data_IF_919484474363
#
_entry.id   IF_919484474363
#
_cell.length_a   1.000
_cell.length_b   1.000
_cell.length_c   1.000
_cell.angle_alpha   90.00
_cell.angle_beta   90.00
_cell.angle_gamma   90.00
#
_symmetry.space_group_name_H-M   'P 1'
#
loop_
_entity.id
_entity.type
_entity.pdbx_description
1 polymer ?
#
# COMPACT_ATOMS: atom_id res chain seq x y z
N UNK A 1 -42.49 -16.26 66.82
CA UNK A 1 -41.10 -16.93 66.51
C UNK A 1 -40.59 -16.39 64.97
N UNK A 2 -40.05 -15.46 64.91
CA UNK A 2 -39.48 -14.57 63.31
C UNK A 2 -38.30 -15.62 62.83
N UNK A 3 -38.46 -16.55 62.01
CA UNK A 3 -37.59 -17.23 61.27
C UNK A 3 -36.74 -15.84 60.44
N UNK A 4 -35.32 -15.81 61.18
CA UNK A 4 -34.19 -14.62 60.46
C UNK A 4 -33.82 -15.64 59.18
N UNK A 5 -33.87 -15.12 58.06
CA UNK A 5 -33.37 -15.35 56.72
C UNK A 5 -31.73 -14.79 57.00
N UNK A 6 -30.62 -15.91 56.68
CA UNK A 6 -29.52 -15.90 56.98
C UNK A 6 -29.04 -15.92 55.39
N UNK A 7 -28.94 -14.35 54.98
CA UNK A 7 -28.46 -14.38 53.08
C UNK A 7 -26.23 -14.13 53.88
N UNK A 8 -25.97 -15.50 53.73
CA UNK A 8 -24.30 -15.09 53.61
C UNK A 8 -23.98 -14.62 51.74
N UNK A 9 -23.54 -13.35 52.30
CA UNK A 9 -22.44 -12.83 50.99
C UNK A 9 -21.77 -13.71 50.31
N UNK A 10 -21.89 -14.32 49.58
CA UNK A 10 -20.82 -14.99 48.33
C UNK A 10 -19.71 -13.94 47.53
N UNK A 11 -18.91 -13.53 48.62
CA UNK A 11 -17.77 -12.74 48.75
C UNK A 11 -17.01 -13.53 46.74
N UNK A 12 -17.02 -12.59 45.75
CA UNK A 12 -17.04 -13.37 44.56
C UNK A 12 -15.35 -12.47 44.76
N UNK A 13 -14.32 -13.44 44.91
CA UNK A 13 -13.15 -12.70 44.84
C UNK A 13 -12.74 -12.83 43.12
N UNK A 14 -12.78 -11.34 42.50
CA UNK A 14 -11.86 -11.29 41.49
C UNK A 14 -10.55 -11.78 41.80
N UNK A 15 -9.75 -12.56 40.76
CA UNK A 15 -8.66 -12.70 40.68
C UNK A 15 -8.42 -11.37 40.06
N UNK A 16 -7.75 -11.05 41.51
CA UNK A 16 -6.48 -9.96 41.29
C UNK A 16 -5.43 -10.36 39.98
N UNK A 17 -5.32 -9.70 38.39
CA UNK A 17 -4.42 -9.90 37.68
C UNK A 17 -3.61 -9.00 38.03
N UNK A 18 -2.19 -9.29 38.44
CA UNK A 18 -1.11 -8.81 38.75
C UNK A 18 -0.57 -8.35 37.24
N UNK A 19 -1.14 -6.97 36.96
CA UNK A 19 -0.89 -6.47 35.77
C UNK A 19 0.81 -6.45 35.35
N UNK A 20 1.11 -7.81 34.35
CA UNK A 20 2.26 -8.08 33.96
C UNK A 20 2.62 -6.72 32.96
N UNK A 21 3.82 -6.29 32.70
CA UNK A 21 4.15 -5.55 31.69
C UNK A 21 4.62 -6.70 30.77
N UNK A 22 4.66 -6.10 29.22
CA UNK A 22 4.67 -6.88 28.10
C UNK A 22 5.92 -7.95 28.33
N UNK A 23 6.77 -7.52 29.02
CA UNK A 23 8.27 -8.35 29.32
C UNK A 23 7.82 -9.65 30.17
N UNK A 24 6.71 -9.31 30.77
CA UNK A 24 6.18 -10.38 31.84
C UNK A 24 5.21 -11.32 30.86
N UNK A 25 4.68 -10.98 29.73
CA UNK A 25 4.24 -11.59 28.91
C UNK A 25 4.70 -12.18 27.82
N UNK A 26 5.99 -11.92 27.62
CA UNK A 26 6.43 -12.45 26.62
C UNK A 26 7.20 -13.65 26.92
N UNK A 27 7.87 -13.55 28.52
CA UNK A 27 8.49 -14.49 29.27
C UNK A 27 7.60 -15.83 29.60
N UNK A 28 6.47 -15.35 29.90
CA UNK A 28 5.95 -16.58 30.42
C UNK A 28 5.27 -17.43 29.07
N UNK A 29 5.19 -16.59 27.48
CA UNK A 29 4.59 -17.33 26.71
C UNK A 29 5.48 -18.24 26.24
N UNK A 30 5.41 -19.37 25.77
CA UNK A 30 6.42 -20.42 25.69
C UNK A 30 6.52 -20.38 24.09
N UNK A 31 5.57 -19.62 23.06
CA UNK A 31 5.86 -19.34 22.20
C UNK A 31 6.60 -18.01 21.45
N UNK A 32 7.03 -17.31 22.46
CA UNK A 32 7.63 -16.28 22.31
C UNK A 32 9.30 -16.43 22.94
N UNK A 33 9.58 -17.79 23.19
CA UNK A 33 10.71 -17.82 23.98
C UNK A 33 12.14 -17.04 23.11
N UNK A 34 12.16 -17.22 21.22
CA UNK A 34 13.24 -16.60 20.91
C UNK A 34 13.34 -15.56 21.13
N UNK A 35 12.02 -14.52 20.85
CA UNK A 35 12.02 -13.22 20.92
C UNK A 35 12.37 -12.85 22.65
N UNK A 36 12.29 -13.41 23.80
CA UNK A 36 12.32 -13.24 24.48
C UNK A 36 14.05 -13.16 25.49
N UNK A 37 14.64 -14.21 24.16
CA UNK A 37 15.63 -14.07 24.59
C UNK A 37 16.87 -12.99 23.62
N UNK A 38 16.26 -12.68 22.59
CA UNK A 38 17.01 -11.52 21.62
C UNK A 38 16.69 -10.01 22.86
N UNK A 39 15.33 -9.95 23.08
CA UNK A 39 15.07 -8.87 24.02
C UNK A 39 16.14 -8.55 25.35
N UNK A 40 16.50 -9.96 25.47
CA UNK A 40 17.08 -9.90 27.01
C UNK A 40 18.65 -9.43 26.70
N UNK A 41 19.15 -10.00 25.05
CA UNK A 41 20.62 -9.61 24.38
C UNK A 41 20.86 -7.82 24.53
N UNK A 42 19.75 -7.20 23.93
CA UNK A 42 19.35 -5.78 23.78
C UNK A 42 18.72 -4.94 24.82
N UNK A 43 19.09 -4.59 25.77
CA UNK A 43 18.43 -3.87 26.78
C UNK A 43 17.53 -2.37 26.57
N UNK A 44 17.88 -2.32 25.44
CA UNK A 44 17.52 -0.79 24.41
C UNK A 44 15.51 -1.39 23.70
N UNK A 45 15.81 -2.60 23.24
CA UNK A 45 14.46 -3.05 22.90
C UNK A 45 13.44 -3.52 24.27
N UNK A 46 14.05 -3.35 25.43
CA UNK A 46 13.55 -4.23 26.34
C UNK A 46 12.96 -2.51 27.08
N UNK A 47 13.21 -1.77 27.08
CA UNK A 47 13.45 -0.09 27.03
C UNK A 47 12.10 0.44 26.50
N UNK A 48 12.11 0.07 25.18
CA UNK A 48 11.10 0.56 24.03
C UNK A 48 10.04 -0.25 24.51
N UNK A 49 9.56 -1.85 24.77
CA UNK A 49 8.87 -2.48 24.68
C UNK A 49 8.19 -1.84 26.38
N UNK A 50 8.98 -1.78 27.53
CA UNK A 50 8.26 -1.28 28.85
C UNK A 50 7.63 -0.13 28.43
N UNK A 51 8.23 0.85 27.71
CA UNK A 51 7.17 1.82 27.82
C UNK A 51 6.25 1.71 26.78
N UNK A 52 6.16 0.67 26.01
CA UNK A 52 5.26 0.71 24.97
C UNK A 52 3.76 0.47 25.67
N UNK A 53 2.81 0.96 25.04
CA UNK A 53 1.49 1.03 25.16
C UNK A 53 0.94 0.90 23.68
N UNK A 54 -0.18 -0.14 23.71
CA UNK A 54 -1.01 0.03 22.15
C UNK A 54 -0.71 -2.14 22.32
N UNK A 55 -0.98 -2.27 20.90
CA UNK A 55 -1.20 -3.80 20.21
C UNK A 55 0.65 -4.05 19.75
N UNK A 56 0.94 -4.83 20.19
CA UNK A 56 1.97 -5.72 19.94
C UNK A 56 2.11 -6.50 19.09
N UNK A 57 2.29 -7.12 17.98
CA UNK A 57 1.99 -7.87 17.27
C UNK A 57 3.32 -9.22 17.07
N UNK A 58 3.56 -9.89 17.95
CA UNK A 58 4.73 -10.81 18.66
C UNK A 58 4.63 -11.79 17.90
N UNK A 59 5.79 -11.82 16.83
CA UNK A 59 6.30 -13.07 16.39
C UNK A 59 6.81 -14.42 16.49
N UNK A 60 6.56 -15.51 16.82
CA UNK A 60 6.06 -16.85 17.30
C UNK A 60 7.70 -16.93 17.55
N UNK A 61 8.01 -18.25 17.73
CA UNK A 61 9.61 -18.73 17.25
C UNK A 61 9.77 -19.05 16.43
N UNK A 62 8.56 -19.72 15.54
CA UNK A 62 8.83 -20.23 14.43
C UNK A 62 8.94 -18.91 13.14
N UNK A 63 8.36 -18.03 13.22
CA UNK A 63 8.14 -16.99 12.74
C UNK A 63 9.50 -16.11 12.45
N UNK A 64 10.04 -15.91 14.10
CA UNK A 64 12.16 -15.39 13.86
C UNK A 64 12.79 -16.06 13.11
N UNK A 65 12.55 -17.29 13.84
CA UNK A 65 13.37 -18.54 13.28
C UNK A 65 13.70 -18.63 11.52
N UNK A 66 12.51 -18.44 11.10
CA UNK A 66 12.78 -18.34 9.58
C UNK A 66 12.86 -16.99 9.16
N UNK A 67 12.77 -16.04 9.86
CA UNK A 67 13.41 -14.65 9.68
C UNK A 67 14.73 -14.60 9.38
N UNK A 68 15.10 -15.39 10.59
CA UNK A 68 16.78 -14.95 10.38
C UNK A 68 17.29 -15.92 10.17
N UNK A 69 17.00 -16.88 9.95
CA UNK A 69 17.38 -17.96 8.88
C UNK A 69 17.42 -17.07 6.78
N UNK A 70 16.25 -16.46 6.80
CA UNK A 70 15.87 -15.97 5.62
C UNK A 70 17.10 -14.50 5.34
N UNK A 71 17.75 -14.06 6.67
CA UNK A 71 18.34 -12.75 6.15
C UNK A 71 19.52 -13.13 6.61
N UNK A 72 20.24 -14.73 6.54
CA UNK A 72 21.19 -15.13 6.33
C UNK A 72 22.22 -15.28 8.21
N UNK A 73 21.13 -15.67 8.75
CA UNK A 73 21.30 -15.54 10.15
C UNK A 73 21.84 -14.63 11.34
N UNK A 74 21.67 -15.09 12.91
CA UNK A 74 21.70 -14.05 13.28
C UNK A 74 22.92 -12.75 13.47
N UNK A 75 24.11 -12.86 12.60
CA UNK A 75 25.01 -12.00 12.55
C UNK A 75 24.61 -11.03 11.29
N UNK A 76 24.00 -11.05 10.31
CA UNK A 76 23.14 -10.21 9.59
C UNK A 76 22.16 -9.18 10.05
N UNK A 77 21.67 -9.40 11.44
CA UNK A 77 20.96 -8.62 11.81
C UNK A 77 21.34 -7.96 12.62
N UNK A 78 21.13 -5.94 12.30
CA UNK A 78 21.76 -5.23 12.84
C UNK A 78 21.13 -4.77 14.33
N UNK A 79 21.73 -4.08 15.31
CA UNK A 79 20.75 -3.43 16.25
C UNK A 79 19.55 -2.64 15.85
N UNK A 80 19.99 -1.77 14.72
CA UNK A 80 18.96 -0.72 14.88
C UNK A 80 17.50 -1.45 13.53
N UNK A 81 18.17 -2.36 12.73
CA UNK A 81 17.03 -3.64 11.97
C UNK A 81 15.91 -3.81 13.28
N UNK A 82 16.47 -4.75 14.08
CA UNK A 82 15.86 -5.48 15.46
C UNK A 82 14.54 -4.19 15.71
N UNK A 83 15.51 -2.97 16.25
CA UNK A 83 14.56 -1.83 16.50
C UNK A 83 13.27 -1.35 15.58
N UNK A 84 13.67 -0.90 13.73
CA UNK A 84 12.79 -0.79 13.23
C UNK A 84 11.72 -1.85 12.98
N UNK A 85 12.03 -3.19 13.34
CA UNK A 85 11.27 -4.30 12.89
C UNK A 85 10.16 -4.42 14.11
N UNK A 86 10.76 -4.44 15.72
CA UNK A 86 9.85 -4.11 16.47
C UNK A 86 9.14 -2.65 17.03
N UNK A 87 9.46 -1.44 16.14
CA UNK A 87 8.19 -0.47 15.84
C UNK A 87 7.47 -0.55 14.78
N UNK A 88 7.81 -1.77 13.92
CA UNK A 88 7.13 -1.73 13.12
C UNK A 88 5.49 -3.20 13.47
N UNK A 89 6.36 -3.61 14.57
CA UNK A 89 5.64 -5.00 14.78
C UNK A 89 4.73 -4.51 16.22
N UNK A 90 4.53 -2.66 16.58
CA UNK A 90 4.07 -2.07 17.66
C UNK A 90 2.97 -1.10 17.23
N UNK A 91 2.04 -1.04 17.24
CA UNK A 91 0.56 -0.04 17.35
C UNK A 91 0.80 0.78 18.86
N UNK A 92 0.82 1.72 18.67
CA UNK A 92 0.43 2.59 19.58
C UNK A 92 -0.93 3.10 20.23
N UNK A 93 -1.75 2.33 19.49
CA UNK A 93 -2.85 1.91 19.72
C UNK A 93 -4.09 0.14 19.86
N UNK A 94 -4.46 0.22 21.04
CA UNK A 94 -4.67 -1.15 21.77
C UNK A 94 -6.19 -1.53 20.70
N UNK A 95 -5.77 -2.05 19.58
CA UNK A 95 -6.54 -2.89 18.75
C UNK A 95 -7.16 -4.59 19.42
N UNK A 96 -8.10 -4.94 19.88
CA UNK A 96 -8.56 -6.63 20.36
C UNK A 96 -9.10 -7.18 18.77
N UNK A 97 -8.94 -8.68 18.79
CA UNK A 97 -8.76 -9.27 17.57
C UNK A 97 -10.17 -9.13 17.13
N UNK A 98 -11.24 -9.06 18.19
CA UNK A 98 -12.65 -8.88 17.05
C UNK A 98 -12.73 -7.18 16.80
N UNK A 99 -12.39 -6.25 17.03
CA UNK A 99 -12.39 -5.06 16.57
C UNK A 99 -11.45 -5.31 14.95
N UNK A 100 -10.55 -5.92 14.84
CA UNK A 100 -9.69 -6.52 13.90
C UNK A 100 -10.00 -7.51 12.95
N UNK A 101 -10.92 -8.16 13.56
CA UNK A 101 -12.05 -9.34 12.78
C UNK A 101 -13.20 -8.80 12.12
N UNK A 102 -13.39 -7.62 11.55
CA UNK A 102 -14.92 -6.63 11.33
C UNK A 102 -14.70 -7.12 9.88
N UNK A 103 -15.84 -6.78 9.07
CA UNK A 103 -16.18 -6.85 7.81
C UNK A 103 -15.62 -5.62 7.17
N UNK A 104 -14.60 -5.45 6.38
CA UNK A 104 -13.88 -4.26 5.35
C UNK A 104 -12.00 -4.49 6.33
N UNK A 105 -11.90 -5.12 7.02
CA UNK A 105 -10.60 -4.86 7.53
C UNK A 105 -9.95 -3.82 8.59
N UNK A 106 -9.42 -3.55 9.21
CA UNK A 106 -9.02 -2.57 9.92
C UNK A 106 -7.01 -1.90 9.34
N UNK A 107 -7.26 -0.70 9.37
CA UNK A 107 -5.72 -0.26 9.35
C UNK A 107 -5.43 0.15 10.80
N UNK A 108 -4.28 -0.52 11.32
CA UNK A 108 -3.28 -0.44 11.90
C UNK A 108 -2.21 0.57 12.08
N UNK A 109 -2.10 1.85 12.73
CA UNK A 109 -0.99 2.47 12.65
C UNK A 109 0.08 1.50 13.35
N UNK A 110 1.37 1.70 12.55
CA UNK A 110 2.59 1.16 13.39
C UNK A 110 3.37 2.15 14.16
N UNK A 111 4.38 2.18 14.74
CA UNK A 111 5.25 2.96 15.12
C UNK A 111 6.23 3.18 14.45
N UNK A 112 6.43 2.32 13.23
CA UNK A 112 7.61 2.89 12.33
C UNK A 112 7.55 3.93 11.52
N UNK A 113 8.55 4.87 11.78
CA UNK A 113 8.53 6.00 10.84
C UNK A 113 9.69 6.38 9.90
N UNK A 114 10.97 5.61 9.95
CA UNK A 114 11.88 5.82 9.46
C UNK A 114 11.66 5.93 8.05
N UNK A 115 12.02 6.65 7.18
CA UNK A 115 11.80 7.21 6.24
C UNK A 115 11.99 6.53 4.67
N UNK A 116 12.85 5.56 5.25
CA UNK A 116 13.53 4.43 4.25
C UNK A 116 12.46 3.57 4.37
N UNK A 117 11.21 3.57 4.72
CA UNK A 117 10.01 3.08 5.32
C UNK A 117 8.75 2.98 5.10
N UNK A 118 8.50 4.74 5.13
CA UNK A 118 7.34 5.34 5.82
C UNK A 118 7.65 6.79 5.37
N UNK A 119 7.50 6.90 4.31
CA UNK A 119 7.83 8.14 2.96
C UNK A 119 6.40 8.49 2.89
N UNK A 120 5.72 8.82 4.05
CA UNK A 120 4.09 9.08 4.14
C UNK A 120 3.93 10.53 4.56
N UNK A 121 5.08 11.50 4.42
CA UNK A 121 4.98 12.72 5.02
C UNK A 121 4.59 12.97 6.39
N UNK A 122 5.66 12.55 6.83
CA UNK A 122 5.53 11.92 8.50
C UNK A 122 4.66 11.52 9.31
N UNK A 123 3.60 10.54 8.88
CA UNK A 123 2.63 9.62 9.24
C UNK A 123 3.38 8.34 8.96
N UNK A 124 3.59 7.90 10.66
CA UNK A 124 3.67 6.45 10.41
C UNK A 124 3.18 5.14 9.79
N UNK A 125 3.81 4.59 9.36
CA UNK A 125 3.46 3.77 8.54
C UNK A 125 2.60 2.04 8.91
N UNK A 126 1.58 2.09 8.04
CA UNK A 126 0.27 1.25 8.78
C UNK A 126 0.59 -0.64 8.72
N UNK A 127 -0.37 -1.08 9.18
CA UNK A 127 -0.40 -2.74 8.70
C UNK A 127 -2.10 -2.30 8.79
N UNK A 128 -2.74 -3.68 7.56
CA UNK A 128 -3.78 -4.00 7.28
C UNK A 128 -4.28 -5.55 8.02
N UNK A 129 -5.18 -5.12 9.29
CA UNK A 129 -5.89 -6.82 9.63
C UNK A 129 -6.63 -6.71 9.21
N UNK A 130 -7.09 -8.14 8.47
CA UNK A 130 -8.33 -8.67 8.47
C UNK A 130 -8.91 -10.09 8.41
N UNK A 131 -10.13 -10.51 8.94
CA UNK A 131 -10.45 -11.92 8.85
C UNK A 131 -11.02 -11.77 7.59
N UNK A 132 -11.28 -11.15 6.89
CA UNK A 132 -12.53 -11.07 5.64
C UNK A 132 -11.00 -10.95 4.14
N UNK A 133 -9.89 -11.44 3.89
CA UNK A 133 -8.90 -11.68 3.03
C UNK A 133 -8.11 -10.42 2.95
N UNK A 134 -7.45 -10.07 1.94
CA UNK A 134 -6.49 -9.37 1.59
C UNK A 134 -6.97 -7.79 1.41
N UNK A 135 -8.34 -7.95 1.28
CA UNK A 135 -9.30 -6.74 0.61
C UNK A 135 -10.34 -6.45 1.91
N UNK A 136 -10.11 -7.18 2.40
CA UNK A 136 -11.72 -7.34 3.61
C UNK A 136 -12.85 -7.32 3.20
N UNK A 137 -12.69 -7.93 2.12
CA UNK A 137 -14.26 -7.79 1.37
C UNK A 137 -14.70 -9.25 1.50
N UNK A 138 -14.10 -10.77 1.91
CA UNK A 138 -14.43 -11.67 1.79
C UNK A 138 -15.94 -12.25 2.17
N UNK A 139 -16.97 -12.95 1.83
CA UNK A 139 -17.57 -13.45 2.30
C UNK A 139 -17.78 -14.27 2.87
N UNK A 140 -16.38 -15.08 3.57
CA UNK A 140 -16.46 -16.11 4.33
C UNK A 140 -15.27 -15.57 5.18
N UNK A 141 -15.85 -16.02 6.15
CA UNK A 141 -14.58 -15.53 7.72
C UNK A 141 -13.59 -16.69 7.42
N UNK A 142 -12.11 -15.91 7.60
CA UNK A 142 -11.17 -16.49 7.83
C UNK A 142 -10.93 -16.36 8.85
N UNK A 143 -9.21 -17.12 9.38
CA UNK A 143 -8.44 -16.87 10.44
C UNK A 143 -8.22 -15.06 10.40
N UNK A 144 -7.55 -14.55 11.45
CA UNK A 144 -7.35 -12.98 11.63
C UNK A 144 -5.70 -12.83 10.60
N UNK A 145 -5.77 -12.67 9.86
CA UNK A 145 -4.25 -11.93 9.26
C UNK A 145 -3.98 -10.92 9.40
N UNK A 146 -3.02 -10.16 9.27
CA UNK A 146 -2.40 -9.06 9.14
C UNK A 146 -1.10 -9.12 7.88
N UNK A 147 -1.65 -7.92 7.63
CA UNK A 147 -1.35 -7.57 5.69
C UNK A 147 -0.14 -6.44 6.08
N UNK A 148 1.01 -6.65 5.32
CA UNK A 148 2.07 -5.51 5.40
C UNK A 148 2.71 -5.47 4.21
N UNK A 149 3.90 -5.02 4.06
CA UNK A 149 4.83 -5.61 3.34
C UNK A 149 4.45 -6.09 1.81
N UNK A 150 5.10 -6.64 0.62
CA UNK A 150 5.11 -7.57 0.06
C UNK A 150 5.39 -8.97 0.52
N UNK A 151 4.74 -9.73 -0.23
CA UNK A 151 4.86 -11.13 0.65
C UNK A 151 3.63 -12.18 1.11
N UNK A 152 3.81 -12.72 2.04
CA UNK A 152 2.67 -13.32 2.67
C UNK A 152 2.42 -12.79 3.89
N UNK A 153 0.73 -12.74 4.42
CA UNK A 153 0.72 -12.06 5.52
C UNK A 153 0.56 -13.17 6.68
N UNK A 154 0.57 -12.59 7.48
CA UNK A 154 1.20 -13.13 9.42
C UNK A 154 0.00 -13.66 9.75
N UNK A 155 -0.87 -14.76 10.13
CA UNK A 155 -1.59 -15.20 10.83
C UNK A 155 -1.48 -14.66 12.68
N UNK A 156 -2.38 -14.29 12.73
CA UNK A 156 -2.67 -14.45 14.46
C UNK A 156 -3.37 -15.76 15.18
N UNK A 157 -1.82 -16.35 15.78
CA UNK A 157 -2.30 -17.68 15.91
C UNK A 157 -2.49 -17.74 17.87
N UNK A 158 -2.57 -16.73 18.37
CA UNK A 158 -2.88 -16.46 19.65
C UNK A 158 -3.13 -15.06 20.47
N UNK A 159 -4.48 -14.32 19.53
CA UNK A 159 -5.47 -12.94 20.31
C UNK A 159 -5.07 -12.80 21.54
N UNK A 160 -5.15 -11.74 21.50
CA UNK A 160 -5.70 -10.78 22.77
C UNK A 160 -5.20 -11.27 24.18
N UNK A 161 -3.59 -11.21 24.20
CA UNK A 161 -2.52 -11.41 25.38
C UNK A 161 -3.04 -10.35 26.40
N UNK A 162 -3.20 -9.76 27.15
CA UNK A 162 -3.77 -8.80 28.24
C UNK A 162 -2.21 -8.51 28.51
N UNK A 163 -1.30 -7.51 28.70
CA UNK A 163 -0.55 -6.67 29.76
C UNK A 163 -1.15 -4.87 30.01
N UNK A 164 -0.09 -4.41 31.08
CA UNK A 164 -0.68 -3.10 31.46
C UNK A 164 -0.89 -2.00 30.76
N UNK A 165 -0.10 -2.09 29.60
CA UNK A 165 -0.12 -1.22 28.99
C UNK A 165 -1.22 -1.51 27.47
N UNK A 166 -1.61 -2.58 27.20
CA UNK A 166 -2.58 -2.98 25.90
C UNK A 166 -2.62 -4.17 26.29
N UNK A 167 -2.55 -4.94 24.44
CA UNK A 167 -2.37 -6.28 24.09
C UNK A 167 -1.36 -6.72 23.31
N UNK A 168 -1.10 -7.82 23.36
CA UNK A 168 -0.34 -8.67 22.64
C UNK A 168 -0.89 -10.00 21.61
N UNK A 169 -0.91 -9.77 20.35
CA UNK A 169 -1.30 -11.01 19.00
C UNK A 169 -0.02 -12.00 18.77
N UNK A 170 -0.03 -13.53 18.85
CA UNK A 170 1.25 -13.54 18.57
C UNK A 170 0.74 -14.43 17.15
N UNK A 171 1.78 -13.92 16.43
CA UNK A 171 1.72 -14.11 14.37
C UNK A 171 2.87 -15.13 14.28
N UNK A 172 2.22 -16.00 13.30
CA UNK A 172 3.20 -16.84 12.86
C UNK A 172 4.27 -16.51 11.63
N UNK A 173 4.29 -15.63 10.88
CA UNK A 173 5.14 -14.84 10.78
C UNK A 173 5.61 -13.30 11.14
N UNK A 174 7.06 -13.01 10.72
CA UNK A 174 7.52 -11.60 10.67
C UNK A 174 7.10 -10.70 10.01
N UNK A 175 6.37 -9.38 10.08
CA UNK A 175 5.68 -8.82 9.06
C UNK A 175 6.75 -8.60 8.52
N UNK A 176 6.47 -8.23 6.96
CA UNK A 176 7.46 -7.95 6.02
C UNK A 176 7.58 -5.92 5.97
N UNK A 177 8.48 -5.79 6.00
CA UNK A 177 8.65 -4.37 5.61
C UNK A 177 8.38 -3.61 4.65
N UNK A 178 7.61 -2.40 4.54
CA UNK A 178 7.01 -1.79 3.34
C UNK A 178 8.27 -1.53 2.52
N UNK A 179 8.59 -1.56 1.01
CA UNK A 179 9.46 -1.37 -0.17
C UNK A 179 8.30 -0.21 -0.82
N UNK A 180 9.54 0.08 -1.65
CA UNK A 180 9.10 1.36 -2.57
C UNK A 180 7.98 0.42 -3.57
N UNK A 181 7.85 0.93 -4.43
CA UNK A 181 6.82 0.70 -5.68
C UNK A 181 7.27 -0.31 -6.54
N UNK A 182 8.71 0.25 -6.78
CA UNK A 182 9.92 -0.94 -7.99
C UNK A 182 10.10 -2.04 -7.61
N UNK A 183 10.69 -1.98 -5.78
CA UNK A 183 10.79 -3.45 -5.34
C UNK A 183 9.94 -4.17 -5.00
N UNK A 184 8.99 -3.61 -4.79
CA UNK A 184 7.22 -4.47 -4.40
C UNK A 184 6.81 -5.36 -6.08
N UNK A 185 7.12 -4.57 -6.84
CA UNK A 185 6.67 -5.19 -8.14
C UNK A 185 7.76 -6.69 -8.08
N UNK A 186 8.76 -6.11 -8.13
CA UNK A 186 10.10 -7.10 -8.37
C UNK A 186 9.50 -8.43 -7.77
N UNK A 187 9.67 -8.01 -6.49
CA UNK A 187 9.85 -9.60 -5.20
C UNK A 187 8.14 -10.00 -5.55
N UNK A 188 6.90 -9.26 -5.54
CA UNK A 188 5.59 -9.66 -6.05
C UNK A 188 5.89 -10.60 -7.64
N UNK A 189 6.83 -10.68 -7.95
CA UNK A 189 7.11 -11.25 -9.44
C UNK A 189 6.49 -10.60 -10.50
N UNK A 190 6.13 -9.39 -10.52
CA UNK A 190 5.16 -8.59 -11.64
C UNK A 190 6.45 -7.75 -12.63
N UNK A 191 6.69 -9.05 -13.10
CA UNK A 191 7.96 -8.43 -13.94
C UNK A 191 7.67 -7.75 -15.40
N UNK A 192 6.52 -8.05 -15.48
CA UNK A 192 6.05 -7.01 -16.66
C UNK A 192 5.96 -5.88 -16.35
N UNK A 193 5.34 -5.25 -15.35
CA UNK A 193 4.76 -3.84 -14.89
C UNK A 193 6.39 -3.23 -14.62
N UNK A 194 7.01 -4.16 -13.93
CA UNK A 194 8.59 -3.63 -13.50
C UNK A 194 9.71 -3.02 -15.03
N UNK A 195 9.41 -4.06 -16.18
CA UNK A 195 9.91 -3.86 -17.57
C UNK A 195 9.26 -2.68 -18.32
N UNK A 196 8.06 -2.54 -17.30
CA UNK A 196 6.97 -0.94 -18.17
C UNK A 196 7.47 0.29 -17.23
N UNK A 197 7.89 0.55 -15.85
CA UNK A 197 8.14 1.62 -15.37
C UNK A 197 9.64 1.66 -16.02
N UNK A 198 10.06 0.60 -15.98
CA UNK A 198 12.07 0.83 -16.53
C UNK A 198 11.73 1.19 -17.74
N UNK A 199 11.47 1.13 -19.04
CA UNK A 199 11.33 1.81 -20.18
C UNK A 199 10.54 3.02 -20.13
N UNK A 200 9.81 3.25 -19.22
CA UNK A 200 9.59 4.90 -19.45
C UNK A 200 10.12 5.61 -18.06
N UNK A 201 11.49 5.60 -17.83
CA UNK A 201 12.03 5.72 -17.18
C UNK A 201 11.57 6.81 -15.55
N UNK A 202 10.12 5.88 -15.31
CA UNK A 202 9.46 6.66 -14.44
C UNK A 202 9.52 5.56 -12.93
N UNK A 203 10.96 5.01 -12.79
CA UNK A 203 11.11 4.54 -11.77
C UNK A 203 11.11 5.61 -10.41
N UNK A 204 11.62 6.83 -10.20
CA UNK A 204 11.74 7.70 -9.71
C UNK A 204 10.53 8.21 -9.12
N UNK A 205 9.64 8.70 -10.31
CA UNK A 205 8.90 9.34 -10.14
C UNK A 205 7.76 8.54 -8.71
N UNK A 206 7.54 6.97 -9.50
CA UNK A 206 7.32 5.70 -8.66
C UNK A 206 7.51 5.86 -7.47
N UNK A 207 8.94 5.54 -7.54
CA UNK A 207 9.20 5.07 -5.79
C UNK A 207 9.32 6.53 -5.00
N UNK A 208 9.43 7.81 -5.27
CA UNK A 208 9.42 9.06 -4.17
C UNK A 208 8.13 9.68 -3.81
N UNK A 209 7.01 9.41 -4.70
CA UNK A 209 5.53 10.32 -4.72
C UNK A 209 5.06 9.63 -3.56
N UNK A 210 4.85 10.15 -3.05
CA UNK A 210 4.11 9.99 -1.25
C UNK A 210 2.73 9.76 -1.46
N UNK A 211 2.15 8.83 -0.80
CA UNK A 211 0.71 9.07 -0.92
C UNK A 211 -0.07 8.19 -2.11
N UNK A 212 1.20 7.24 -3.01
CA UNK A 212 1.04 6.68 -4.17
C UNK A 212 0.30 5.25 -3.89
N UNK A 213 -0.79 5.65 -4.64
CA UNK A 213 -1.75 4.07 -4.61
C UNK A 213 -1.49 3.42 -6.06
N UNK A 214 -0.66 2.14 -6.19
CA UNK A 214 -0.44 1.45 -7.43
C UNK A 214 -1.44 0.79 -7.69
N UNK A 215 -1.98 0.22 -8.97
CA UNK A 215 -2.83 -0.72 -9.32
C UNK A 215 -2.25 -1.65 -10.18
N UNK A 216 -1.59 -2.34 -9.85
CA UNK A 216 -0.13 -3.65 -10.66
C UNK A 216 -0.96 -5.18 -10.85
N UNK A 217 -1.07 -4.95 -12.29
CA UNK A 217 -1.21 -6.32 -12.86
C UNK A 217 -0.68 -7.38 -12.69
N UNK A 218 -1.07 -8.71 -12.89
CA UNK A 218 -0.09 -9.35 -12.60
C UNK A 218 0.25 -10.28 -14.11
N UNK A 219 1.59 -10.79 -14.40
CA UNK A 219 1.94 -10.99 -15.35
C UNK A 219 0.67 -11.91 -16.52
N UNK A 220 -0.28 -12.66 -15.74
CA UNK A 220 -1.05 -13.44 -16.26
C UNK A 220 -2.17 -12.55 -16.93
N UNK A 221 -2.48 -11.11 -16.14
CA UNK A 221 -3.33 -10.43 -16.50
C UNK A 221 -2.81 -9.57 -18.24
N UNK A 222 -1.40 -9.14 -17.91
CA UNK A 222 -0.67 -8.94 -19.21
C UNK A 222 -0.80 -9.37 -20.48
N UNK A 223 -0.61 -11.05 -19.83
CA UNK A 223 -0.71 -12.11 -21.12
C UNK A 223 -2.44 -12.01 -21.89
N UNK A 224 -3.25 -12.28 -20.64
CA UNK A 224 -4.57 -12.58 -21.03
C UNK A 224 -5.02 -11.08 -21.88
N UNK A 225 -4.64 -9.78 -21.51
CA UNK A 225 -5.12 -8.76 -22.63
C UNK A 225 -4.02 -9.07 -24.18
N UNK A 226 -3.21 -9.66 -24.18
CA UNK A 226 -2.25 -10.08 -25.70
C UNK A 226 -1.09 -8.44 -25.30
N UNK A 227 -0.90 -7.94 -24.07
CA UNK A 227 -0.42 -6.87 -24.79
C UNK A 227 1.29 -7.41 -24.69
N UNK A 228 1.97 -6.61 -25.63
CA UNK A 228 3.19 -6.51 -25.93
C UNK A 228 3.67 -5.13 -25.63
N UNK A 229 4.72 -4.80 -24.56
CA UNK A 229 5.30 -3.58 -24.48
C UNK A 229 5.94 -3.14 -25.61
N UNK A 230 6.67 -3.97 -25.98
CA UNK A 230 7.51 -3.92 -27.46
C UNK A 230 6.88 -2.94 -28.43
N UNK A 231 5.89 -3.41 -28.72
CA UNK A 231 5.15 -2.87 -29.55
C UNK A 231 4.07 -1.47 -29.69
N UNK A 232 4.09 -1.40 -28.16
CA UNK A 232 3.76 0.20 -27.69
C UNK A 232 4.95 1.22 -27.51
N UNK A 233 4.11 2.31 -27.87
CA UNK A 233 4.82 3.71 -27.82
C UNK A 233 5.44 3.86 -26.22
N UNK A 234 6.46 4.76 -25.77
CA UNK A 234 6.54 5.16 -25.02
C UNK A 234 5.43 6.09 -23.98
N UNK A 235 5.37 6.84 -24.31
CA UNK A 235 3.38 7.48 -24.79
C UNK A 235 2.28 6.65 -23.67
N UNK A 236 2.15 5.84 -24.77
CA UNK A 236 1.34 5.38 -24.71
C UNK A 236 1.28 3.87 -23.44
N UNK A 237 2.81 3.49 -22.78
CA UNK A 237 3.06 2.94 -21.88
C UNK A 237 2.80 3.96 -20.39
N UNK A 238 3.39 5.22 -20.62
CA UNK A 238 3.03 6.25 -19.98
C UNK A 238 1.44 6.54 -19.05
N UNK A 239 1.23 6.58 -20.30
CA UNK A 239 -0.32 6.96 -20.23
C UNK A 239 -1.21 5.72 -19.24
N UNK A 240 -0.70 4.52 -19.54
CA UNK A 240 -1.25 3.38 -19.42
C UNK A 240 -0.74 3.55 -17.30
N UNK A 241 0.60 3.15 -17.42
CA UNK A 241 0.82 3.72 -15.75
C UNK A 241 0.08 4.61 -15.37
N UNK A 242 0.13 5.85 -15.81
CA UNK A 242 -0.63 6.91 -14.68
C UNK A 242 -2.22 6.44 -14.75
N UNK A 243 -2.96 5.51 -15.28
CA UNK A 243 -3.86 5.23 -15.35
C UNK A 243 -4.37 4.11 -14.13
N UNK A 244 -2.95 3.14 -14.02
CA UNK A 244 -2.91 2.42 -12.87
C UNK A 244 -2.85 2.99 -11.34
N UNK A 245 -2.28 4.56 -11.79
CA UNK A 245 -1.86 4.89 -10.23
C UNK A 245 -2.69 6.26 -9.85
N UNK A 246 -2.97 6.31 -8.64
CA UNK A 246 -3.38 7.37 -7.91
C UNK A 246 -2.65 7.94 -7.17
N UNK A 247 -2.57 9.66 -6.49
CA UNK A 247 -2.20 10.13 -6.28
C UNK A 247 -3.19 10.86 -5.28
N UNK A 248 -1.76 11.54 -3.93
CA UNK A 248 -2.53 12.32 -2.82
C UNK A 248 -3.46 11.72 -2.09
N UNK A 249 -3.90 10.51 -2.24
CA UNK A 249 -4.83 10.16 -1.18
C UNK A 249 -3.87 8.13 -1.18
N UNK A 250 -4.01 7.90 0.00
CA UNK A 250 -3.30 6.22 -0.10
C UNK A 250 -4.86 5.14 -0.02
N UNK A 251 -5.02 4.76 -0.89
CA UNK A 251 -6.62 4.11 -1.17
C UNK A 251 -6.44 2.76 -0.71
N UNK A 252 -6.31 2.52 0.84
CA UNK A 252 -6.72 1.20 1.23
C UNK A 252 -8.04 0.79 0.69
N UNK A 253 -8.84 -0.38 0.98
CA UNK A 253 -9.55 -0.93 0.67
C UNK A 253 -11.01 -0.74 1.57
N UNK A 254 -10.51 -0.23 2.47
CA UNK A 254 -11.19 0.36 3.82
C UNK A 254 -11.44 2.01 3.49
N UNK A 255 -10.68 2.60 2.85
CA UNK A 255 -11.14 3.84 2.41
C UNK A 255 -12.04 3.92 1.09
N UNK A 256 -12.10 2.86 0.21
CA UNK A 256 -12.58 2.47 -0.94
C UNK A 256 -14.48 2.94 -0.72
N UNK A 257 -15.03 3.45 -1.63
CA UNK A 257 -16.70 2.99 -1.32
C UNK A 257 -16.58 2.58 -2.53
N UNK A 258 -18.07 1.83 -2.63
CA UNK A 258 -18.66 1.10 -3.48
C UNK A 258 -18.89 2.44 -4.52
N UNK A 259 -19.12 2.24 -5.83
CA UNK A 259 -19.84 2.82 -6.79
C UNK A 259 -19.20 4.76 -6.69
N UNK A 260 -18.24 4.43 -6.14
CA UNK A 260 -17.66 5.77 -6.43
C UNK A 260 -16.12 5.75 -7.40
N UNK A 261 -16.14 6.70 -7.89
CA UNK A 261 -14.75 6.71 -9.10
C UNK A 261 -13.71 8.16 -7.99
N UNK A 262 -12.60 7.98 -8.02
CA UNK A 262 -11.22 7.94 -7.94
C UNK A 262 -10.45 8.50 -9.12
N UNK A 263 -10.05 9.81 -8.42
CA UNK A 263 -9.01 10.48 -9.88
C UNK A 263 -7.70 9.45 -10.19
N UNK A 264 -7.23 9.18 -11.33
CA UNK A 264 -6.10 8.66 -11.58
C UNK A 264 -5.30 9.64 -12.04
N UNK A 265 -3.81 9.36 -11.92
CA UNK A 265 -2.72 10.61 -12.25
C UNK A 265 -2.85 10.54 -13.56
N UNK A 266 -3.65 10.00 -14.69
CA UNK A 266 -3.91 10.38 -16.05
C UNK A 266 -5.53 11.34 -16.10
N UNK A 267 -5.64 11.53 -14.76
CA UNK A 267 -6.88 12.88 -14.92
C UNK A 267 -8.11 11.75 -15.60
N UNK A 268 -8.43 10.06 -15.50
CA UNK A 268 -9.29 9.69 -16.10
C UNK A 268 -9.58 9.26 -14.65
N UNK A 269 -11.03 9.09 -14.29
CA UNK A 269 -11.24 8.08 -13.47
C UNK A 269 -11.51 6.94 -12.82
N UNK A 270 -10.93 5.80 -12.35
CA UNK A 270 -11.29 4.66 -12.00
C UNK A 270 -12.85 4.58 -10.88
N UNK A 271 -13.69 3.26 -11.16
CA UNK A 271 -14.74 3.34 -10.54
C UNK A 271 -14.34 2.07 -9.54
N UNK A 272 -14.74 2.24 -7.96
CA UNK A 272 -14.47 1.03 -7.59
C UNK A 272 -15.97 0.20 -7.02
N UNK A 273 -15.56 -0.92 -7.24
CA UNK A 273 -17.03 -1.68 -6.58
C UNK A 273 -16.93 -2.66 -5.60
N UNK A 274 -17.22 -3.17 -4.87
CA UNK A 274 -17.40 -3.87 -3.86
C UNK A 274 -18.66 -5.02 -4.07
N UNK A 275 -18.73 -5.85 -4.80
CA UNK A 275 -19.47 -7.13 -5.35
C UNK A 275 -19.57 -8.43 -5.01
N UNK A 276 -20.26 -8.96 -4.38
CA UNK A 276 -19.84 -10.59 -4.01
C UNK A 276 -18.75 -11.02 -3.18
N UNK A 277 -18.45 -10.02 -2.31
CA UNK A 277 -17.30 -10.23 -1.43
C UNK A 277 -15.98 -10.16 -2.08
N UNK A 278 -16.10 -9.53 -3.12
CA UNK A 278 -14.72 -9.08 -3.78
C UNK A 278 -14.79 -7.60 -4.50
N UNK A 279 -13.50 -7.02 -4.46
CA UNK A 279 -12.85 -5.74 -4.74
C UNK A 279 -13.13 -5.75 -6.16
N UNK A 280 -13.06 -4.61 -6.72
CA UNK A 280 -12.88 -3.97 -8.29
C UNK A 280 -12.45 -3.06 -8.42
N UNK A 281 -11.28 -2.77 -9.72
CA UNK A 281 -11.37 -1.71 -9.80
C UNK A 281 -11.87 -1.36 -11.57
N UNK A 282 -12.67 -0.69 -11.95
CA UNK A 282 -13.89 -0.41 -12.89
C UNK A 282 -13.99 -2.28 -12.58
N UNK A 283 -13.77 -3.14 -13.87
CA UNK A 283 -14.01 -4.65 -13.90
C UNK A 283 -13.17 -5.69 -13.75
N UNK A 284 -12.15 -4.77 -13.15
CA UNK A 284 -10.99 -5.48 -13.15
C UNK A 284 -10.81 -6.23 -11.21
N UNK A 285 -10.84 -7.21 -11.07
CA UNK A 285 -10.96 -7.75 -10.06
C UNK A 285 -9.21 -7.84 -9.24
N UNK A 286 -9.23 -7.21 -8.04
CA UNK A 286 -8.20 -6.95 -7.22
C UNK A 286 -7.69 -8.70 -6.42
N UNK A 287 -6.63 -9.08 -6.74
CA UNK A 287 -6.08 -10.28 -6.58
C UNK A 287 -5.45 -10.21 -5.00
N UNK A 288 -4.77 -9.28 -4.69
CA UNK A 288 -4.35 -9.01 -3.78
C UNK A 288 -4.37 -7.66 -3.48
N UNK A 289 -5.57 -7.13 -2.38
CA UNK A 289 -5.24 -5.94 -1.53
C UNK A 289 -4.49 -5.50 -0.56
N UNK A 290 -4.16 -4.40 -0.58
CA UNK A 290 -3.15 -3.60 0.98
C UNK A 290 -2.04 -3.97 0.92
N UNK A 291 -1.34 -4.16 -0.32
CA UNK A 291 0.34 -4.25 0.21
C UNK A 291 1.19 -3.46 0.07
N UNK A 292 1.45 -3.21 1.46
CA UNK A 292 2.07 -1.87 1.80
C UNK A 292 3.29 -1.56 1.42
N UNK A 293 3.18 -0.32 0.68
CA UNK A 293 4.37 0.34 0.22
C UNK A 293 4.79 1.69 1.38
N UNK A 294 6.60 1.71 1.13
CA UNK A 294 6.61 2.82 1.89
C UNK A 294 6.05 4.10 1.12
N UNK A 295 6.18 4.61 0.41
CA UNK A 295 5.20 5.80 -0.19
C UNK A 295 3.73 5.95 -0.18
N UNK A 296 3.03 4.58 0.09
CA UNK A 296 1.94 4.00 -0.25
C UNK A 296 0.82 2.58 -0.68
N UNK A 297 0.57 2.06 -1.07
CA UNK A 297 0.09 0.92 -1.67
C UNK A 297 -0.19 0.55 -2.62
N UNK A 298 -0.26 -1.00 -2.69
CA UNK A 298 -0.34 -1.41 -3.98
C UNK A 298 -1.63 -2.40 -4.24
N UNK A 299 -2.43 -3.25 -4.93
CA UNK A 299 -3.86 -3.45 -4.63
C UNK A 299 -3.04 -4.33 -6.31
N UNK A 300 -2.65 -6.05 -6.31
CA UNK A 300 -2.32 -6.84 -7.43
C UNK A 300 -3.40 -7.19 -8.35
N UNK A 301 -3.79 -6.52 -9.46
CA UNK A 301 -5.30 -6.49 -10.38
C UNK A 301 -4.86 -8.23 -10.89
N UNK A 302 -6.15 -9.07 -11.27
CA UNK A 302 -6.36 -10.58 -12.59
C UNK A 302 -6.21 -8.97 -13.97
N UNK A 303 -6.48 -8.29 -14.09
CA UNK A 303 -6.48 -7.53 -16.05
C UNK A 303 -5.75 -6.31 -15.50
N UNK A 304 -5.48 -5.97 -16.67
CA UNK A 304 -5.00 -4.37 -17.24
C UNK A 304 -6.05 -3.64 -17.21
N UNK A 305 -5.85 -2.05 -16.72
CA UNK A 305 -6.75 -1.06 -16.73
C UNK A 305 -6.79 -0.37 -17.93
N UNK A 306 -8.24 -0.23 -18.89
CA UNK A 306 -7.65 0.22 -20.00
C UNK A 306 -8.68 1.46 -20.01
N UNK A 307 -8.38 2.79 -20.29
CA UNK A 307 -9.44 3.84 -20.20
C UNK A 307 -9.95 3.71 -21.28
N UNK A 308 -11.15 4.47 -21.04
CA UNK A 308 -12.32 4.50 -22.08
C UNK A 308 -11.73 4.98 -23.61
N UNK A 309 -12.45 3.99 -24.30
CA UNK A 309 -12.22 4.82 -25.74
C UNK A 309 -12.60 6.36 -25.72
N UNK A 310 -11.64 6.92 -26.33
CA UNK A 310 -11.58 8.29 -26.56
C UNK A 310 -10.44 9.40 -25.83
N UNK A 311 -9.97 8.63 -24.72
CA UNK A 311 -9.00 9.37 -23.63
C UNK A 311 -7.40 8.76 -24.19
N UNK A 312 -6.95 9.41 -25.65
CA UNK A 312 -5.64 9.49 -25.76
C UNK A 312 -5.85 11.38 -25.73
N UNK A 313 -4.94 11.25 -24.41
CA UNK A 313 -4.21 12.79 -24.67
C UNK A 313 -3.89 13.15 -26.23
N UNK A 314 -4.06 13.54 -26.71
CA UNK A 314 -4.13 14.63 -28.30
C UNK A 314 -2.88 15.24 -28.34
N UNK A 315 -1.68 14.81 -28.88
CA UNK A 315 -0.55 14.85 -29.35
C UNK A 315 0.17 14.15 -30.18
N UNK A 316 -0.06 14.59 -31.30
CA UNK A 316 0.03 14.18 -32.90
C UNK A 316 -0.64 14.47 -33.98
N UNK A 317 -0.37 15.52 -34.54
CA UNK A 317 -1.25 15.91 -35.69
C UNK A 317 -1.57 14.55 -36.79
N UNK A 318 -2.97 15.13 -37.90
CA UNK A 318 -3.07 15.61 -39.05
C UNK A 318 -4.48 14.43 -39.04
N UNK A 319 -4.80 15.27 -40.66
CA UNK A 319 -6.03 14.64 -41.42
C UNK A 319 -7.08 15.16 -41.26
N UNK A 320 -7.63 16.63 -42.50
CA UNK A 320 -8.36 16.61 -42.85
C UNK A 320 -9.68 15.69 -43.19
N UNK A 321 -11.12 16.68 -42.14
CA UNK A 321 -12.29 16.22 -42.93
C UNK A 321 -12.61 17.68 -43.46
N UNK A 322 -13.03 17.64 -44.94
CA UNK A 322 -13.78 18.66 -45.88
C UNK A 322 -15.01 18.42 -45.25
N UNK A 323 -15.89 19.42 -45.59
CA UNK A 323 -17.25 19.61 -45.29
C UNK A 323 -18.06 21.13 -46.23
N UNK A 324 -18.62 20.90 -47.10
CA UNK A 324 -19.29 21.91 -47.88
C UNK A 324 -20.18 22.80 -47.33
N UNK A 325 -20.05 24.17 -47.84
CA UNK A 325 -20.96 25.03 -48.38
C UNK A 325 -21.57 25.94 -47.15
N UNK A 326 -22.26 26.72 -47.38
CA UNK A 326 -22.14 28.24 -48.24
C UNK A 326 -22.22 29.56 -47.67
N UNK A 327 -21.59 30.36 -48.07
CA UNK A 327 -22.54 32.14 -48.25
C UNK A 327 -22.21 32.88 -46.94
N UNK A 328 -21.36 34.01 -47.06
CA UNK A 328 -21.48 35.18 -47.20
C UNK A 328 -20.85 36.66 -47.75
N UNK A 329 -20.80 37.44 -47.70
CA UNK A 329 -19.64 38.92 -48.54
C UNK A 329 -19.52 39.38 -46.99
N UNK A 330 -18.00 40.14 -47.36
CA UNK A 330 -17.34 40.94 -46.11
C UNK A 330 -16.47 41.31 -46.53
N UNK A 331 -16.49 42.76 -47.13
CA UNK A 331 -15.40 43.48 -48.25
C UNK A 331 -14.61 44.03 -46.85
N UNK A 332 -13.27 44.31 -47.17
CA UNK A 332 -11.92 44.67 -46.25
C UNK A 332 -10.13 44.22 -47.21
N UNK A 333 -9.61 45.15 -47.22
CA UNK A 333 -8.35 45.80 -48.32
C UNK A 333 -7.16 45.81 -47.56
N UNK A 334 -6.27 45.61 -48.36
CA UNK A 334 -5.00 45.90 -48.38
C UNK A 334 -3.67 45.56 -47.20
N UNK A 335 -2.79 44.93 -47.95
CA UNK A 335 -1.36 45.14 -47.09
C UNK A 335 -0.21 44.16 -47.46
N UNK A 336 0.33 44.53 -48.58
CA UNK A 336 2.06 43.64 -49.21
C UNK A 336 2.28 42.91 -48.04
N UNK A 337 3.20 41.66 -48.90
CA UNK A 337 4.42 41.41 -49.67
C UNK A 337 5.83 41.71 -48.42
N UNK A 338 6.28 39.93 -48.60
CA UNK A 338 7.67 39.25 -49.44
C UNK A 338 8.01 38.12 -48.52
N UNK A 339 8.41 37.46 -49.51
CA UNK A 339 9.22 35.90 -49.53
C UNK A 339 10.28 36.67 -48.95
N UNK A 340 10.73 35.02 -47.80
CA UNK A 340 12.17 35.22 -47.71
C UNK A 340 12.41 33.77 -47.33
N UNK A 341 13.24 32.66 -48.05
CA UNK A 341 13.22 31.67 -47.95
C UNK A 341 14.97 31.17 -46.85
N UNK A 342 14.94 30.72 -46.33
CA UNK A 342 15.58 30.14 -45.58
C UNK A 342 15.44 28.15 -44.91
N UNK A 343 15.90 27.87 -45.56
CA UNK A 343 16.09 26.70 -45.09
C UNK A 343 17.29 26.30 -43.65
N UNK A 344 17.04 25.63 -42.48
CA UNK A 344 17.55 25.34 -41.70
C UNK A 344 16.91 23.96 -41.28
N UNK A 345 17.45 22.64 -41.21
CA UNK A 345 17.23 21.14 -40.59
C UNK A 345 17.46 21.60 -39.05
N UNK A 346 16.14 21.21 -38.33
CA UNK A 346 16.64 20.78 -36.76
C UNK A 346 16.74 19.00 -36.55
N UNK A 347 17.83 19.12 -36.11
CA UNK A 347 18.93 17.53 -35.63
C UNK A 347 17.96 17.64 -34.55
N UNK A 348 17.88 16.80 -33.84
CA UNK A 348 17.75 15.89 -32.20
C UNK A 348 17.84 17.33 -31.48
N UNK A 349 16.79 16.88 -30.79
CA UNK A 349 16.51 17.93 -29.40
C UNK A 349 16.35 16.54 -28.77
N UNK A 350 16.73 15.48 -27.62
CA UNK A 350 16.43 14.90 -26.82
C UNK A 350 15.68 15.50 -25.79
N UNK A 351 14.37 15.48 -24.72
CA UNK A 351 13.44 15.97 -24.07
C UNK A 351 14.76 15.55 -22.96
N UNK A 352 14.97 16.42 -21.75
CA UNK A 352 15.87 15.90 -20.63
C UNK A 352 14.81 15.80 -19.23
N UNK A 353 15.09 14.83 -18.95
CA UNK A 353 14.17 14.33 -17.68
C UNK A 353 14.00 15.78 -16.78
N UNK A 354 15.12 16.56 -16.80
CA UNK A 354 14.52 17.99 -16.04
C UNK A 354 13.62 18.53 -16.34
N UNK A 355 12.51 18.59 -17.94
CA UNK A 355 11.11 19.08 -18.24
C UNK A 355 9.97 18.30 -17.68
N UNK A 356 10.45 17.10 -17.81
CA UNK A 356 9.13 16.38 -16.59
C UNK A 356 8.78 16.13 -15.53
N UNK A 357 10.09 16.69 -14.67
CA UNK A 357 9.79 17.06 -13.51
C UNK A 357 9.33 18.46 -13.08
N UNK A 358 9.41 19.27 -13.82
CA UNK A 358 9.41 20.52 -13.85
C UNK A 358 7.13 20.86 -14.14
N UNK A 359 7.08 19.83 -14.96
CA UNK A 359 5.53 19.77 -15.57
C UNK A 359 5.13 19.00 -14.50
N UNK A 360 5.68 18.29 -13.93
CA UNK A 360 4.81 17.49 -12.39
C UNK A 360 4.93 18.50 -11.11
N UNK A 361 6.19 19.54 -11.10
CA UNK A 361 5.54 20.54 -9.85
C UNK A 361 5.04 21.40 -10.21
N UNK A 362 4.43 21.98 -10.95
CA UNK A 362 3.83 23.00 -11.49
C UNK A 362 2.47 22.53 -10.83
N UNK A 363 1.82 21.03 -10.97
CA UNK A 363 0.38 20.63 -11.02
C UNK A 363 0.25 20.66 -9.55
N UNK A 364 0.79 20.83 -8.62
CA UNK A 364 1.23 20.10 -7.05
C UNK A 364 0.80 21.83 -6.71
N UNK A 365 1.12 22.59 -6.92
CA UNK A 365 1.01 24.36 -6.78
C UNK A 365 -0.63 24.81 -7.23
N UNK A 366 -1.04 23.95 -8.49
CA UNK A 366 -2.52 24.70 -8.75
C UNK A 366 -3.50 23.88 -7.70
N UNK A 367 -3.92 23.15 -6.89
CA UNK A 367 -4.72 22.28 -5.99
C UNK A 367 -4.25 22.50 -4.53
N UNK A 368 -3.85 23.32 -4.00
CA UNK A 368 -3.59 24.03 -2.82
C UNK A 368 -3.67 25.00 -2.72
#
# INVERSE_FOLDING_TARGET
MRMISLLYPLLLIAPLAFAHGIAGIISSTSDLSTLNSIINEYPEILSALASANGTFFAPSNDALDAFISAVGGPTAVTPDAIQDLIDYHLSPLTHAAEALSTAGGALVSTRLLDEAYANLEGVANVVFASAYGSTGQDTALGALKVYSGVGESATVTRPDLEFEGGLVHVIDRVLNFPRNCTKTAEVASLSTLFEAIEKTNLTEVVDTTAKFTCFAPTNEAFAAAGIDLSALSNDQIVDALKYHSIVGDVGYSTAFEDGKEYQTLLGVPVTVHKRDGQLFINDVAVQQGNVIMSNGVAHVLSGVLTPPAGVTTASGASGTETSTAPGASGTGTAGASTAGSGAIPLRAQGFSSSDIVAALLTLYFMFA
#
